data_IF_977459158010
#
_entry.id   IF_977459158010
#
_cell.length_a   1.000
_cell.length_b   1.000
_cell.length_c   1.000
_cell.angle_alpha   90.00
_cell.angle_beta   90.00
_cell.angle_gamma   90.00
#
_symmetry.space_group_name_H-M   'P 1'
#
loop_
_entity.id
_entity.type
_entity.pdbx_description
1 polymer ?
#
# COMPACT_ATOMS: atom_id res chain seq x y z
N UNK A 1 3.16 1.00 1.14
CA UNK A 1 2.31 -0.43 0.74
C UNK A 1 2.02 -0.47 -0.64
N UNK A 2 2.39 -1.13 -2.35
CA UNK A 2 2.04 -0.48 -3.64
C UNK A 2 1.96 0.47 -4.08
N UNK A 3 2.19 1.64 -3.66
CA UNK A 3 2.82 2.98 -4.78
C UNK A 3 4.05 3.13 -5.04
N UNK A 4 5.04 2.74 -3.92
CA UNK A 4 6.44 3.07 -4.09
C UNK A 4 6.82 1.75 -5.12
N UNK A 5 6.71 1.16 -5.73
CA UNK A 5 7.17 0.12 -6.47
C UNK A 5 6.71 0.08 -7.43
N UNK A 6 7.70 0.07 -8.78
CA UNK A 6 6.82 -0.17 -10.78
C UNK A 6 6.61 1.20 -11.28
N UNK A 7 7.07 2.19 -10.69
CA UNK A 7 6.80 3.42 -11.19
C UNK A 7 5.79 3.81 -11.77
N UNK A 8 4.66 3.36 -11.35
CA UNK A 8 3.32 4.10 -12.48
C UNK A 8 3.42 5.45 -11.69
N UNK A 9 2.98 5.96 -12.73
CA UNK A 9 2.25 7.99 -12.32
C UNK A 9 1.23 8.00 -12.83
N UNK A 10 -0.06 8.96 -12.47
CA UNK A 10 -1.11 9.08 -13.52
C UNK A 10 -1.94 10.03 -12.77
N UNK A 11 -2.42 10.91 -13.53
CA UNK A 11 -3.73 12.02 -13.47
C UNK A 11 -5.18 11.50 -13.62
N UNK A 12 -5.77 12.10 -13.22
CA UNK A 12 -7.09 11.48 -13.48
C UNK A 12 -7.84 12.32 -14.74
N UNK A 13 -8.82 12.11 -15.12
CA UNK A 13 -9.48 12.67 -17.25
C UNK A 13 -10.85 12.39 -16.09
N UNK A 14 -11.96 13.66 -17.09
CA UNK A 14 -13.37 13.41 -16.64
C UNK A 14 -14.24 11.91 -16.75
N UNK A 15 -13.18 11.52 -17.97
CA UNK A 15 -13.74 10.44 -18.48
C UNK A 15 -13.11 9.30 -17.46
N UNK A 16 -12.40 9.16 -17.00
CA UNK A 16 -11.72 7.87 -15.89
C UNK A 16 -10.18 8.23 -15.24
N UNK A 17 -10.19 6.87 -14.25
CA UNK A 17 -9.04 7.34 -13.35
C UNK A 17 -8.00 7.21 -14.09
N UNK A 18 -6.84 7.80 -13.69
CA UNK A 18 -5.16 7.65 -13.93
C UNK A 18 -5.07 7.14 -15.50
N UNK A 19 -6.13 8.01 -16.70
CA UNK A 19 -5.50 7.65 -17.94
C UNK A 19 -4.50 8.34 -18.73
N UNK A 20 -4.32 9.19 -17.80
CA UNK A 20 -2.80 10.21 -18.60
C UNK A 20 -1.57 10.13 -17.65
N UNK A 21 -0.30 9.57 -18.15
CA UNK A 21 0.69 9.40 -16.89
C UNK A 21 1.83 9.07 -17.60
N UNK A 22 2.21 8.23 -16.98
CA UNK A 22 3.89 7.51 -17.59
C UNK A 22 4.44 6.84 -16.26
N UNK A 23 5.63 5.88 -16.76
CA UNK A 23 6.46 5.09 -16.11
C UNK A 23 8.09 5.82 -15.83
N UNK A 24 8.18 6.02 -14.26
CA UNK A 24 8.72 7.05 -13.83
C UNK A 24 9.40 6.78 -12.38
N UNK A 25 10.64 6.28 -12.21
CA UNK A 25 11.47 5.70 -11.53
C UNK A 25 11.82 6.38 -10.81
N UNK A 26 11.17 6.64 -8.95
CA UNK A 26 12.28 7.30 -8.39
C UNK A 26 13.89 7.09 -7.82
N UNK A 27 14.74 8.32 -7.49
CA UNK A 27 16.04 7.95 -7.17
C UNK A 27 15.76 6.87 -5.23
N UNK A 28 14.91 7.65 -5.20
CA UNK A 28 14.92 6.63 -3.47
C UNK A 28 13.49 6.81 -3.37
N UNK A 29 13.25 5.86 -2.53
CA UNK A 29 11.86 5.78 -1.63
C UNK A 29 12.11 5.84 0.02
N UNK A 30 11.68 6.91 0.42
CA UNK A 30 11.73 6.70 1.91
C UNK A 30 10.49 6.20 2.48
N UNK A 31 10.52 5.38 3.67
CA UNK A 31 9.39 5.14 4.50
C UNK A 31 9.43 5.54 6.01
N UNK A 32 9.13 6.11 6.26
CA UNK A 32 8.48 6.30 7.65
C UNK A 32 7.36 6.06 8.53
N UNK A 33 7.43 5.03 9.20
CA UNK A 33 6.47 4.49 10.09
C UNK A 33 5.87 4.77 10.90
N UNK A 34 6.44 6.29 11.77
CA UNK A 34 6.40 6.95 12.63
C UNK A 34 4.84 8.20 12.04
N UNK A 35 5.01 8.12 11.01
CA UNK A 35 3.87 8.78 10.00
C UNK A 35 2.54 7.92 10.09
N UNK A 36 2.56 6.87 10.24
CA UNK A 36 1.19 6.25 10.98
C UNK A 36 0.42 6.81 11.76
N UNK A 37 1.41 6.98 12.89
CA UNK A 37 0.76 7.59 13.76
C UNK A 37 -0.47 8.68 14.02
N UNK A 38 -0.31 9.26 12.47
CA UNK A 38 -1.15 10.67 12.61
C UNK A 38 -2.22 10.17 11.26
N UNK A 39 -2.00 8.91 11.08
CA UNK A 39 -3.36 8.71 9.58
C UNK A 39 -4.25 8.00 10.58
N UNK A 40 -5.52 8.92 9.44
CA UNK A 40 -6.83 8.33 9.83
C UNK A 40 -7.37 6.80 9.90
N UNK A 41 -7.25 5.62 11.31
CA UNK A 41 -7.43 4.75 11.21
C UNK A 41 -7.84 3.94 9.78
N UNK A 42 -9.61 4.49 9.36
CA UNK A 42 -9.84 4.46 8.19
C UNK A 42 -8.70 3.98 7.08
N UNK A 43 -8.32 4.95 6.64
CA UNK A 43 -6.90 4.70 5.54
C UNK A 43 -6.10 3.68 5.88
N UNK A 44 -5.57 4.04 6.94
CA UNK A 44 -4.79 3.10 7.87
C UNK A 44 -4.81 1.23 7.35
N UNK A 45 -6.26 0.97 7.69
CA UNK A 45 -6.82 -0.11 7.47
C UNK A 45 -7.48 -0.18 5.85
N UNK A 46 -7.69 0.76 5.24
CA UNK A 46 -7.82 0.69 3.61
C UNK A 46 -5.98 0.11 2.86
N UNK A 47 -5.14 0.64 3.83
CA UNK A 47 -3.70 0.63 3.09
C UNK A 47 -3.24 -1.22 3.95
N UNK A 48 -3.63 -1.71 4.90
CA UNK A 48 -3.40 -2.70 5.09
C UNK A 48 -3.97 -3.65 4.24
N UNK A 49 -5.41 -3.94 4.01
CA UNK A 49 -6.17 -4.42 2.61
C UNK A 49 -4.77 -4.91 1.89
N UNK A 50 -4.08 -3.92 1.13
CA UNK A 50 -2.80 -4.35 0.34
C UNK A 50 -2.25 -4.88 0.46
N UNK A 51 -1.86 -4.97 2.21
CA UNK A 51 -0.70 -6.00 2.60
C UNK A 51 -1.22 -7.52 2.58
N UNK A 52 -2.17 -7.72 2.91
CA UNK A 52 -3.24 -9.13 2.97
C UNK A 52 -3.09 -9.25 2.07
N UNK A 53 -3.83 -8.25 0.57
CA UNK A 53 -3.69 -9.20 -0.71
C UNK A 53 -2.41 -9.90 -1.23
N UNK A 54 -0.98 -9.55 -0.82
CA UNK A 54 0.26 -10.25 -1.18
C UNK A 54 0.48 -11.32 -0.42
N UNK A 55 -0.23 -11.59 0.86
CA UNK A 55 -0.12 -13.10 1.84
C UNK A 55 -1.19 -14.05 1.03
N UNK A 56 -2.35 -13.45 0.28
CA UNK A 56 -3.49 -14.30 -0.61
C UNK A 56 -2.58 -14.75 -1.69
N UNK A 57 -1.68 -14.14 -2.57
CA UNK A 57 -1.96 -13.80 -3.47
C UNK A 57 -0.39 -14.57 -4.32
N UNK A 58 0.16 -14.65 -2.86
CA UNK A 58 1.89 -15.31 -3.55
C UNK A 58 2.84 -15.70 -2.65
N UNK A 59 2.01 -15.33 -1.07
CA UNK A 59 2.94 -15.95 0.11
C UNK A 59 1.80 -16.60 1.29
N UNK A 60 1.94 -17.67 1.24
CA UNK A 60 0.43 -18.35 2.24
C UNK A 60 1.69 -18.32 4.08
N UNK A 61 2.93 -17.92 4.03
CA UNK A 61 3.58 -17.99 5.37
C UNK A 61 3.37 -16.59 5.72
N UNK A 62 3.41 -15.73 4.76
CA UNK A 62 3.17 -14.24 5.13
C UNK A 62 1.95 -14.04 5.13
N UNK A 63 0.97 -14.53 4.80
CA UNK A 63 -0.39 -14.14 5.24
C UNK A 63 -1.13 -15.29 7.03
N UNK A 64 -0.35 -16.12 7.03
CA UNK A 64 -0.57 -16.68 8.28
C UNK A 64 0.29 -16.35 9.85
N UNK A 65 1.37 -14.81 9.44
CA UNK A 65 1.80 -14.21 9.77
C UNK A 65 0.90 -12.89 10.19
N UNK A 66 0.21 -12.50 9.05
CA UNK A 66 -0.71 -11.40 9.18
C UNK A 66 -1.81 -11.85 10.04
N UNK A 67 -2.29 -13.16 10.09
CA UNK A 67 -3.40 -13.21 10.88
C UNK A 67 -2.92 -13.43 12.33
N UNK A 68 -1.64 -13.74 13.02
CA UNK A 68 -1.24 -13.71 13.95
C UNK A 68 -1.06 -12.27 14.63
N UNK A 69 -0.30 -11.39 13.86
CA UNK A 69 -0.18 -10.01 13.96
C UNK A 69 -0.91 -8.79 13.76
N UNK A 70 -2.09 -9.53 13.53
CA UNK A 70 -3.75 -8.16 13.05
C UNK A 70 -3.34 -7.12 13.98
N UNK A 71 -4.14 -7.52 15.41
CA UNK A 71 -4.00 -6.46 16.52
C UNK A 71 -2.99 -5.67 16.85
N UNK A 72 -1.85 -6.07 16.37
CA UNK A 72 -0.63 -5.13 16.58
C UNK A 72 -0.30 -4.29 15.64
N UNK A 73 -0.63 -4.90 14.28
CA UNK A 73 -0.36 -3.75 13.14
C UNK A 73 -1.75 -2.70 13.17
N UNK A 74 -2.76 -2.91 13.83
CA UNK A 74 -3.57 -2.11 13.86
C UNK A 74 -3.96 -1.24 15.64
N UNK A 75 -2.54 -1.25 16.02
CA UNK A 75 -2.81 -0.81 17.58
C UNK A 75 -1.86 0.34 17.67
#
# INVERSE_FOLDING_TARGET
>A
VDSSVGGKTGINHRLGKNLIGAFYQPQCVLIDTDTLNTLPDRELASGIAEVIKYGLIRDAPFFEWQEKNMQALLA
#
